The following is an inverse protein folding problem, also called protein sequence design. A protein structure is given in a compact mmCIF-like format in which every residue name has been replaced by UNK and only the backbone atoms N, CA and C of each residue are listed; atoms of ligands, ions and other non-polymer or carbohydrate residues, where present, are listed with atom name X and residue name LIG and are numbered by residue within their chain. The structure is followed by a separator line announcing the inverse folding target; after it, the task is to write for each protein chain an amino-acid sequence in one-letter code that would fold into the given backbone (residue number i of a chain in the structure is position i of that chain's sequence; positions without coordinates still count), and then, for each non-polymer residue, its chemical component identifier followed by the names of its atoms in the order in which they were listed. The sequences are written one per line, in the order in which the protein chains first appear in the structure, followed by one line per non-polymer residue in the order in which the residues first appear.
data_IF_099863841147
#
_entry.id   IF_099863841147
#
_cell.length_a   1.000
_cell.length_b   1.000
_cell.length_c   1.000
_cell.angle_alpha   90.00
_cell.angle_beta   90.00
_cell.angle_gamma   90.00
#
_symmetry.space_group_name_H-M   'P 1'
#
loop_
_entity.id
_entity.type
_entity.pdbx_description
1 polymer ?
#
# COMPACT_ATOMS: atom_id res chain seq x y z
N UNK A 1 -11.54 1.16 26.98
CA UNK A 1 -12.33 1.00 25.40
C UNK A 1 -12.28 -0.48 25.17
N UNK A 2 -13.45 -0.59 24.90
CA UNK A 2 -13.23 -2.27 23.99
C UNK A 2 -11.82 -2.03 22.61
N UNK A 3 -10.94 -2.89 22.92
CA UNK A 3 -10.29 -2.78 21.51
C UNK A 3 -11.18 -3.59 20.39
N UNK A 4 -11.86 -3.98 20.26
CA UNK A 4 -12.90 -4.80 19.62
C UNK A 4 -13.43 -3.62 19.07
N UNK A 5 -14.37 -2.66 19.41
CA UNK A 5 -14.94 -1.94 18.67
C UNK A 5 -14.08 -1.10 17.73
N UNK A 6 -12.76 -0.88 18.46
CA UNK A 6 -11.94 0.59 17.62
C UNK A 6 -11.32 -0.34 16.48
N UNK A 7 -11.15 -1.91 16.32
CA UNK A 7 -11.33 -2.46 15.29
C UNK A 7 -12.00 -2.21 14.64
N UNK A 8 -13.43 -2.21 14.49
CA UNK A 8 -14.52 -2.27 14.04
C UNK A 8 -14.64 -1.01 13.01
N UNK A 9 -14.65 -0.34 13.99
CA UNK A 9 -14.22 1.43 13.30
C UNK A 9 -13.35 1.66 12.25
N UNK A 10 -12.18 0.80 12.33
CA UNK A 10 -10.96 1.13 12.03
C UNK A 10 -11.31 0.08 10.48
N UNK A 11 -12.22 -1.06 10.48
CA UNK A 11 -12.63 -1.44 9.23
C UNK A 11 -13.83 -0.67 8.70
N UNK A 12 -14.44 0.26 9.04
CA UNK A 12 -15.62 1.18 8.74
C UNK A 12 -16.95 0.77 9.16
N UNK A 13 -16.97 -0.28 9.78
CA UNK A 13 -18.11 -0.91 10.51
C UNK A 13 -18.26 0.06 12.05
N UNK A 14 -19.81 -0.22 11.94
CA UNK A 14 -20.52 0.34 13.13
C UNK A 14 -20.25 -0.88 14.23
N UNK A 15 -19.50 -0.54 15.70
CA UNK A 15 -19.06 -1.52 16.14
C UNK A 15 -20.55 -1.93 17.13
N UNK A 16 -21.38 -1.34 17.42
CA UNK A 16 -22.75 -1.58 17.86
C UNK A 16 -24.21 -2.27 16.85
N UNK A 17 -24.32 -2.03 15.58
CA UNK A 17 -25.27 -2.33 14.55
C UNK A 17 -24.52 -2.90 13.91
N UNK A 18 -22.86 -3.30 13.83
CA UNK A 18 -22.47 -4.17 12.56
C UNK A 18 -22.46 -3.46 11.25
N UNK A 19 -23.01 -2.33 11.34
CA UNK A 19 -23.29 -1.78 9.35
C UNK A 19 -22.20 -0.93 9.14
N UNK A 20 -22.09 -1.37 7.50
CA UNK A 20 -20.71 -0.81 7.41
C UNK A 20 -21.00 0.71 6.86
N UNK A 21 -20.63 1.51 7.96
CA UNK A 21 -20.48 2.88 7.41
C UNK A 21 -19.66 3.54 6.29
N UNK A 22 -18.50 3.17 6.10
CA UNK A 22 -17.88 3.18 4.84
C UNK A 22 -17.30 2.07 4.01
N UNK A 23 -17.76 1.62 3.26
CA UNK A 23 -17.06 0.33 1.81
C UNK A 23 -15.76 0.83 1.62
N UNK A 24 -14.47 -0.15 2.09
CA UNK A 24 -13.18 0.39 1.24
C UNK A 24 -12.84 0.32 0.13
N UNK A 25 -12.53 1.80 0.06
CA UNK A 25 -12.12 2.12 -1.98
C UNK A 25 -11.06 0.79 -2.10
N UNK A 26 -11.59 0.11 -2.95
CA UNK A 26 -10.91 -1.20 -3.70
C UNK A 26 -10.11 -0.87 -4.51
N UNK A 27 -8.78 -1.01 -4.77
CA UNK A 27 -7.71 -0.70 -6.14
C UNK A 27 -7.01 -1.66 -6.44
N UNK A 28 -7.03 -2.48 -7.96
CA UNK A 28 -5.91 -3.71 -8.08
C UNK A 28 -4.51 -2.64 -7.72
N UNK A 29 -3.78 -3.59 -6.56
CA UNK A 29 -2.52 -3.99 -6.29
C UNK A 29 -1.78 -4.06 -7.31
N UNK A 30 -0.66 -2.95 -7.25
CA UNK A 30 0.63 -2.83 -7.91
C UNK A 30 0.90 -4.77 -8.03
N UNK A 31 1.27 -5.49 -9.12
CA UNK A 31 1.33 -6.80 -9.22
C UNK A 31 3.05 -6.54 -8.66
N UNK A 32 3.21 -7.82 -8.27
CA UNK A 32 4.85 -8.29 -7.65
C UNK A 32 6.33 -7.74 -8.77
N UNK A 33 6.84 -6.88 -8.21
CA UNK A 33 7.86 -6.76 -8.93
C UNK A 33 9.12 -7.41 -8.93
N UNK A 34 9.65 -8.39 -9.57
CA UNK A 34 10.59 -9.12 -10.23
C UNK A 34 12.02 -9.04 -10.96
N UNK A 35 13.35 -9.00 -10.13
CA UNK A 35 14.73 -8.74 -10.79
C UNK A 35 14.17 -8.64 -12.24
N UNK A 36 14.47 -7.64 -13.11
CA UNK A 36 14.65 -8.01 -14.93
C UNK A 36 15.90 -8.68 -15.77
N UNK A 37 17.23 -8.90 -14.90
CA UNK A 37 18.21 -9.83 -15.31
C UNK A 37 17.41 -10.97 -15.40
N UNK A 38 16.84 -11.83 -15.01
CA UNK A 38 16.63 -13.66 -15.12
C UNK A 38 16.05 -13.33 -16.84
N UNK A 39 14.76 -12.64 -16.78
CA UNK A 39 14.21 -12.01 -18.10
C UNK A 39 15.22 -11.90 -18.78
N UNK A 40 16.12 -10.93 -19.23
CA UNK A 40 16.48 -10.65 -19.92
C UNK A 40 17.89 -11.33 -20.08
N UNK A 41 18.32 -12.13 -19.44
CA UNK A 41 19.32 -13.52 -20.18
C UNK A 41 18.78 -14.48 -20.56
N UNK A 42 17.31 -14.61 -19.98
CA UNK A 42 16.76 -16.07 -20.42
C UNK A 42 16.76 -15.04 -22.13
N UNK A 43 16.06 -14.13 -22.46
CA UNK A 43 15.66 -13.83 -23.92
C UNK A 43 16.92 -13.55 -24.64
N UNK A 44 18.15 -12.99 -24.19
CA UNK A 44 19.43 -13.39 -24.80
C UNK A 44 19.91 -14.88 -25.27
N UNK A 45 20.39 -15.53 -24.32
CA UNK A 45 20.40 -16.85 -24.29
C UNK A 45 19.54 -17.56 -25.49
N UNK A 46 18.37 -17.30 -25.72
CA UNK A 46 17.13 -18.58 -26.56
C UNK A 46 17.61 -17.61 -27.75
N UNK A 47 17.82 -16.44 -28.08
CA UNK A 47 18.65 -16.07 -29.13
C UNK A 47 19.57 -16.28 -29.69
N UNK A 48 20.75 -16.48 -28.98
CA UNK A 48 22.10 -16.89 -29.24
C UNK A 48 22.00 -18.67 -29.82
N UNK A 49 20.70 -19.62 -28.88
CA UNK A 49 20.70 -20.96 -29.47
C UNK A 49 20.23 -20.67 -30.86
N UNK A 50 19.24 -19.81 -31.37
CA UNK A 50 18.79 -19.60 -32.69
C UNK A 50 19.77 -18.88 -34.01
N UNK A 51 21.05 -18.60 -33.17
CA UNK A 51 21.92 -17.88 -34.21
C UNK A 51 21.77 -16.47 -34.55
N UNK A 52 20.79 -15.79 -33.65
CA UNK A 52 20.26 -14.43 -33.89
C UNK A 52 20.56 -12.93 -33.04
N UNK A 53 20.03 -12.62 -32.91
CA UNK A 53 20.27 -11.30 -31.91
C UNK A 53 19.15 -11.23 -31.34
N UNK A 54 18.99 -10.99 -29.99
CA UNK A 54 17.59 -11.02 -29.26
C UNK A 54 16.54 -10.06 -30.10
N UNK A 55 17.35 -8.88 -30.49
CA UNK A 55 16.12 -8.23 -31.56
C UNK A 55 15.32 -8.69 -32.29
N UNK A 56 15.48 -9.34 -32.83
CA UNK A 56 15.30 -10.38 -33.88
C UNK A 56 14.12 -11.11 -33.53
N UNK A 57 13.85 -11.98 -32.03
CA UNK A 57 12.88 -12.48 -31.88
C UNK A 57 11.80 -11.23 -31.75
N UNK A 58 11.75 -10.58 -31.57
CA UNK A 58 10.38 -9.30 -31.43
C UNK A 58 10.05 -8.88 -33.12
N UNK A 59 8.91 -9.14 -33.53
CA UNK A 59 8.53 -8.92 -34.55
C UNK A 59 7.90 -7.78 -35.13
N UNK A 60 7.37 -7.08 -34.19
CA UNK A 60 6.70 -5.58 -34.39
C UNK A 60 7.89 -4.45 -34.49
N UNK A 61 8.12 -3.26 -34.94
CA UNK A 61 8.87 -2.43 -34.32
C UNK A 61 8.65 -1.63 -33.35
N UNK A 62 7.38 -1.72 -32.33
CA UNK A 62 6.45 -1.71 -31.26
C UNK A 62 7.47 -2.63 -30.13
N UNK A 63 7.73 -3.68 -30.09
CA UNK A 63 8.25 -5.25 -29.64
C UNK A 63 9.68 -4.71 -29.75
N UNK A 64 10.21 -4.65 -30.87
CA UNK A 64 11.53 -4.01 -30.88
C UNK A 64 11.96 -2.69 -29.80
N UNK A 65 11.15 -2.49 -30.21
CA UNK A 65 11.59 -0.43 -29.36
C UNK A 65 11.17 -1.24 -27.61
N UNK A 66 10.05 -1.31 -27.27
CA UNK A 66 9.94 -1.77 -25.95
C UNK A 66 10.93 -3.00 -25.53
N UNK A 67 11.57 -4.03 -26.22
CA UNK A 67 12.83 -4.38 -25.61
C UNK A 67 14.76 -3.75 -25.66
N UNK A 68 14.83 -3.07 -26.41
CA UNK A 68 15.86 -2.28 -26.94
C UNK A 68 15.51 -1.35 -25.42
N UNK A 69 14.26 -0.61 -24.66
CA UNK A 69 14.12 -0.15 -23.80
C UNK A 69 14.37 -0.83 -22.54
N UNK A 70 13.88 -1.82 -22.48
CA UNK A 70 13.75 -3.13 -21.11
C UNK A 70 15.67 -2.90 -21.12
N UNK A 71 16.47 -3.92 -22.52
CA UNK A 71 17.52 -3.86 -22.48
C UNK A 71 18.80 -2.90 -22.06
N UNK A 72 18.24 -1.70 -21.95
CA UNK A 72 18.92 -0.58 -21.61
C UNK A 72 18.68 -0.43 -20.84
N UNK A 73 17.71 -0.51 -19.48
CA UNK A 73 17.36 -0.25 -18.49
C UNK A 73 18.20 -1.70 -17.52
N UNK A 74 18.14 -2.61 -18.21
CA UNK A 74 19.00 -3.83 -17.62
C UNK A 74 20.45 -3.61 -17.23
N UNK A 75 20.83 -3.46 -18.51
CA UNK A 75 22.16 -3.00 -18.81
C UNK A 75 22.57 -1.62 -17.70
N UNK A 76 21.61 -0.70 -17.09
CA UNK A 76 22.22 0.36 -16.48
C UNK A 76 21.53 0.47 -14.89
N UNK A 77 21.70 -0.33 -14.93
CA UNK A 77 20.86 -0.85 -13.81
C UNK A 77 20.79 -1.98 -12.70
N UNK A 78 21.25 -2.69 -13.52
CA UNK A 78 21.55 -4.69 -13.58
C UNK A 78 20.46 -5.36 -12.69
N UNK A 79 21.09 -5.78 -11.30
CA UNK A 79 20.11 -6.57 -10.28
C UNK A 79 19.26 -5.33 -9.64
N UNK A 80 19.52 -4.33 -9.65
CA UNK A 80 18.88 -3.52 -8.85
C UNK A 80 17.37 -2.98 -9.62
N UNK A 81 17.39 -3.33 -10.89
CA UNK A 81 16.16 -3.17 -12.11
C UNK A 81 15.39 -4.13 -11.73
N UNK A 82 14.35 -3.66 -11.15
CA UNK A 82 12.63 -4.51 -10.99
C UNK A 82 11.73 -4.16 -11.89
N UNK A 83 10.77 -5.07 -12.39
CA UNK A 83 9.96 -4.62 -13.77
C UNK A 83 8.89 -5.53 -12.74
N UNK A 84 7.47 -4.82 -13.15
CA UNK A 84 6.51 -6.02 -12.80
C UNK A 84 6.13 -7.67 -13.68
N UNK A 85 5.44 -8.19 -13.05
CA UNK A 85 5.29 -9.69 -13.52
C UNK A 85 4.60 -9.44 -14.71
N UNK A 86 3.66 -8.98 -15.43
CA UNK A 86 2.93 -8.38 -16.31
C UNK A 86 4.23 -8.25 -17.38
N UNK A 87 4.71 -7.49 -17.32
CA UNK A 87 5.62 -7.00 -17.94
C UNK A 87 6.82 -8.27 -18.59
N UNK A 88 7.14 -8.94 -17.80
CA UNK A 88 8.32 -10.04 -18.04
C UNK A 88 7.64 -11.00 -18.74
N UNK A 89 6.09 -11.34 -18.37
CA UNK A 89 5.07 -12.44 -19.09
C UNK A 89 4.81 -11.67 -20.78
N UNK A 90 4.19 -10.18 -20.87
CA UNK A 90 4.81 -9.80 -22.33
C UNK A 90 5.22 -9.51 -23.31
N UNK A 91 6.92 -9.75 -22.31
CA UNK A 91 8.26 -9.73 -23.10
C UNK A 91 8.53 -11.51 -23.61
N UNK A 92 7.96 -12.17 -22.69
CA UNK A 92 8.62 -13.75 -23.04
C UNK A 92 7.19 -14.24 -23.77
N UNK A 93 6.13 -13.49 -23.83
CA UNK A 93 4.64 -13.92 -24.78
C UNK A 93 5.17 -13.59 -26.22
N UNK A 94 5.57 -11.77 -26.20
CA UNK A 94 6.10 -11.56 -27.93
C UNK A 94 7.33 -12.36 -28.52
N UNK A 95 8.51 -12.42 -27.42
CA UNK A 95 9.71 -13.44 -27.96
C UNK A 95 9.71 -14.69 -28.08
N UNK A 96 8.14 -15.14 -27.53
CA UNK A 96 8.25 -16.57 -27.47
C UNK A 96 9.30 -17.35 -26.94
N UNK A 97 10.07 -16.97 -25.63
CA UNK A 97 10.70 -17.39 -24.71
C UNK A 97 10.20 -17.43 -23.25
N UNK A 98 10.40 -18.55 -22.80
CA UNK A 98 9.85 -19.12 -21.70
C UNK A 98 10.51 -18.27 -20.32
N UNK A 99 10.17 -17.00 -20.62
CA UNK A 99 10.87 -16.35 -19.53
C UNK A 99 11.19 -16.85 -18.00
N UNK A 100 9.71 -17.54 -17.66
CA UNK A 100 9.45 -17.89 -16.35
C UNK A 100 10.31 -18.90 -15.57
N UNK A 101 11.37 -19.58 -16.49
CA UNK A 101 12.81 -20.57 -16.47
C UNK A 101 13.40 -19.74 -15.62
N UNK A 102 13.56 -18.47 -16.02
CA UNK A 102 14.94 -17.48 -15.03
C UNK A 102 14.89 -17.20 -13.63
N UNK A 103 13.77 -17.57 -13.10
CA UNK A 103 13.21 -17.57 -11.90
C UNK A 103 13.06 -18.62 -10.82
N UNK A 104 13.18 -18.75 -9.85
CA UNK A 104 12.69 -20.04 -8.76
C UNK A 104 11.58 -19.87 -8.99
N UNK A 105 10.86 -21.37 -9.12
CA UNK A 105 9.03 -21.52 -9.24
C UNK A 105 8.31 -20.75 -7.88
N UNK A 106 8.93 -21.02 -6.89
CA UNK A 106 7.72 -20.32 -5.74
C UNK A 106 7.92 -18.74 -5.68
N UNK A 107 9.23 -18.12 -6.31
CA UNK A 107 9.18 -16.36 -6.84
C UNK A 107 8.28 -15.99 -7.85
N UNK A 108 8.38 -17.03 -8.79
CA UNK A 108 7.63 -16.87 -9.68
C UNK A 108 5.59 -16.95 -9.64
N UNK A 109 5.24 -17.88 -8.82
CA UNK A 109 4.34 -18.49 -8.35
C UNK A 109 3.49 -17.60 -7.57
N UNK A 110 4.52 -16.70 -6.84
CA UNK A 110 4.13 -15.69 -5.76
C UNK A 110 3.38 -14.45 -6.51
N UNK A 111 4.39 -14.57 -7.98
CA UNK A 111 4.55 -12.88 -8.43
C UNK A 111 3.10 -12.99 -9.27
N UNK A 112 2.65 -14.15 -9.60
CA UNK A 112 1.46 -14.85 -10.90
C UNK A 112 0.52 -14.51 -9.70
N UNK A 113 0.60 -15.33 -8.46
CA UNK A 113 -0.80 -14.89 -7.54
C UNK A 113 -1.11 -13.04 -6.72
N UNK A 114 0.33 -12.71 -7.13
CA UNK A 114 -0.08 -11.20 -6.70
C UNK A 114 -0.49 -10.42 -8.06
N UNK A 115 -1.23 -10.93 -9.42
CA UNK A 115 -1.54 -10.45 -10.43
C UNK A 115 -3.54 -10.12 -10.17
N UNK A 116 -3.87 -9.12 -10.71
CA UNK A 116 -5.09 -8.37 -10.22
C UNK A 116 -5.80 -8.50 -8.94
N UNK A 117 -5.01 -8.64 -8.08
CA UNK A 117 -5.32 -8.72 -6.70
C UNK A 117 -6.14 -7.43 -6.58
N UNK A 118 -7.12 -7.54 -5.30
CA UNK A 118 -7.82 -5.87 -5.06
C UNK A 118 -7.12 -5.65 -3.79
N UNK A 119 -6.97 -4.82 -3.54
CA UNK A 119 -6.12 -4.30 -2.03
C UNK A 119 -7.47 -3.33 -1.53
N UNK A 120 -7.74 -2.85 -0.30
CA UNK A 120 -8.04 -1.41 0.22
C UNK A 120 -7.34 -0.88 0.16
N UNK A 121 -7.39 0.88 -0.56
CA UNK A 121 -6.64 1.71 -0.61
C UNK A 121 -7.45 2.98 0.27
N UNK A 122 -6.30 3.87 0.30
CA UNK A 122 -6.86 4.84 1.19
C UNK A 122 -6.63 4.95 2.64
N UNK A 123 -6.71 6.14 3.05
CA UNK A 123 -6.13 6.21 4.46
C UNK A 123 -7.56 5.82 5.35
N UNK A 124 -7.00 4.97 6.21
CA UNK A 124 -8.04 4.44 6.97
C UNK A 124 -8.14 4.93 8.59
N UNK A 125 -7.65 6.34 9.01
CA UNK A 125 -7.44 6.42 9.92
C UNK A 125 -6.01 7.28 10.53
N UNK A 126 -5.97 8.23 10.76
CA UNK A 126 -4.60 8.89 11.56
C UNK A 126 -4.74 8.64 13.33
N UNK A 127 -3.68 7.87 13.30
CA UNK A 127 -3.11 7.71 14.73
C UNK A 127 -2.60 9.10 15.46
N UNK A 128 -3.31 9.63 16.39
CA UNK A 128 -3.09 10.61 17.03
C UNK A 128 -2.98 10.73 18.48
N UNK A 129 -1.06 10.65 18.97
CA UNK A 129 -0.76 10.33 20.22
C UNK A 129 -0.93 11.73 20.81
N UNK A 130 -1.39 11.69 22.14
CA UNK A 130 -1.29 12.90 23.16
C UNK A 130 0.02 12.89 24.02
N UNK A 131 0.84 13.19 23.75
CA UNK A 131 1.84 13.20 24.74
C UNK A 131 2.43 14.06 25.83
N UNK A 132 2.03 14.07 26.90
CA UNK A 132 2.33 14.84 28.06
C UNK A 132 3.98 15.71 27.71
N UNK A 133 4.05 17.37 27.86
CA UNK A 133 5.22 17.77 27.95
C UNK A 133 6.00 17.25 28.91
N UNK A 134 7.63 17.30 29.04
CA UNK A 134 8.56 17.11 29.50
C UNK A 134 8.30 17.54 31.08
N UNK A 135 7.81 18.71 31.44
CA UNK A 135 7.51 19.50 32.65
C UNK A 135 6.73 18.52 33.33
N UNK A 136 5.63 18.46 33.00
CA UNK A 136 4.40 17.68 33.63
C UNK A 136 4.42 16.32 33.61
N UNK A 137 5.39 15.61 33.05
CA UNK A 137 5.64 14.45 33.05
C UNK A 137 6.49 14.13 34.46
N UNK A 138 7.78 14.93 34.38
CA UNK A 138 8.44 14.99 35.81
C UNK A 138 7.75 15.10 36.96
N UNK A 139 6.91 16.39 36.95
CA UNK A 139 6.01 16.35 37.90
C UNK A 139 4.84 15.72 38.23
N UNK A 140 4.29 14.36 37.13
CA UNK A 140 3.99 13.39 37.90
C UNK A 140 4.95 12.45 38.77
N UNK A 141 6.32 12.31 38.35
CA UNK A 141 6.90 11.39 38.72
C UNK A 141 7.63 12.21 40.04
N UNK A 142 7.47 13.23 40.40
CA UNK A 142 8.53 13.73 42.01
C UNK A 142 6.62 13.89 42.62
N UNK A 143 5.58 13.57 42.19
CA UNK A 143 4.64 13.89 43.06
C UNK A 143 4.53 12.74 43.62
N UNK A 144 3.55 13.14 45.08
CA UNK A 144 3.43 12.46 46.08
C UNK A 144 2.30 12.00 46.38
N UNK A 145 1.64 10.53 46.91
CA UNK A 145 0.10 9.88 46.34
C UNK A 145 -0.63 10.92 45.82
N UNK A 146 -1.29 11.83 46.92
CA UNK A 146 -2.39 12.30 46.32
C UNK A 146 -2.53 13.16 45.60
N UNK A 147 -1.18 13.87 45.06
CA UNK A 147 -0.87 14.88 44.00
C UNK A 147 -0.39 14.25 43.00
N UNK A 148 0.13 12.79 42.69
CA UNK A 148 0.27 12.26 41.88
C UNK A 148 -1.00 11.87 40.62
N UNK A 149 -2.00 11.21 41.95
CA UNK A 149 -3.67 11.03 40.93
C UNK A 149 -4.19 12.79 40.53
N UNK A 150 -4.12 13.41 41.23
CA UNK A 150 -4.71 14.65 40.75
C UNK A 150 -4.29 15.41 39.66
N UNK A 151 -2.97 15.13 39.84
CA UNK A 151 -2.29 15.49 37.96
C UNK A 151 -2.30 14.29 36.94
N UNK A 152 -2.87 12.98 37.37
CA UNK A 152 -2.97 11.89 36.37
C UNK A 152 -4.96 12.39 36.13
N UNK A 153 -5.31 12.85 36.96
CA UNK A 153 -7.00 12.97 36.30
C UNK A 153 -6.99 14.28 36.11
N UNK A 154 -6.10 15.77 35.99
CA UNK A 154 -5.63 16.47 34.95
C UNK A 154 -5.51 16.17 33.45
N UNK A 155 -4.78 15.41 33.85
CA UNK A 155 -3.86 14.82 32.19
C UNK A 155 -4.53 13.75 31.58
N UNK A 156 -5.66 13.01 31.92
CA UNK A 156 -6.68 12.21 31.31
C UNK A 156 -8.17 13.27 31.00
N UNK A 157 -8.44 14.37 31.72
CA UNK A 157 -9.41 15.46 31.82
C UNK A 157 -8.87 16.12 30.61
N UNK A 158 -7.84 16.61 30.30
CA UNK A 158 -7.33 17.37 29.11
C UNK A 158 -7.31 16.38 27.56
N UNK A 159 -6.33 15.62 28.14
CA UNK A 159 -7.09 14.48 26.90
C UNK A 159 -8.11 14.00 26.19
N UNK A 160 -8.99 13.99 27.47
CA UNK A 160 -10.46 13.58 26.70
C UNK A 160 -11.28 14.81 26.11
N UNK A 161 -10.87 16.06 26.22
CA UNK A 161 -11.26 17.26 25.76
C UNK A 161 -10.70 17.50 24.58
N UNK A 162 -9.57 17.41 24.74
CA UNK A 162 -8.62 17.45 23.16
C UNK A 162 -9.22 16.55 22.08
N UNK A 163 -9.36 15.20 22.69
CA UNK A 163 -10.15 13.76 21.74
C UNK A 163 -11.39 14.63 21.07
N UNK A 164 -12.15 15.18 22.11
CA UNK A 164 -13.66 15.54 21.55
C UNK A 164 -13.55 16.78 20.62
N UNK A 165 -12.53 17.73 20.90
CA UNK A 165 -12.39 18.65 20.25
C UNK A 165 -11.97 18.70 18.66
N UNK A 166 -11.06 17.44 18.64
CA UNK A 166 -10.15 17.21 17.34
C UNK A 166 -11.26 16.35 16.59
N UNK A 167 -12.40 15.53 17.65
CA UNK A 167 -13.72 14.86 17.04
C UNK A 167 -14.70 16.07 16.32
N UNK A 168 -14.72 16.94 16.97
CA UNK A 168 -15.73 17.63 16.35
C UNK A 168 -15.09 18.42 14.69
N UNK A 169 -13.67 18.68 14.97
CA UNK A 169 -12.80 18.84 14.27
C UNK A 169 -12.62 18.59 13.00
N UNK A 170 -12.18 17.66 13.01
CA UNK A 170 -11.35 16.98 12.00
C UNK A 170 -11.88 15.56 11.83
N UNK A 171 -12.54 14.75 12.32
CA UNK A 171 -13.54 13.41 12.72
C UNK A 171 -15.03 13.71 11.61
N UNK A 172 -14.57 13.61 10.20
CA UNK A 172 -15.57 13.27 9.39
C UNK A 172 -15.22 12.45 8.42
N UNK A 173 -16.39 11.97 7.74
CA UNK A 173 -16.46 10.81 6.74
C UNK A 173 -17.38 11.62 5.61
N UNK A 174 -16.95 11.13 4.64
CA UNK A 174 -17.70 12.06 3.11
C UNK A 174 -18.01 10.24 2.01
N UNK A 175 -19.55 10.82 2.22
CA UNK A 175 -19.98 9.41 1.43
C UNK A 175 -20.65 9.84 0.23
N UNK A 176 -20.33 9.55 -1.14
CA UNK A 176 -20.90 10.04 -1.97
C UNK A 176 -19.73 9.71 -3.44
N UNK A 177 -19.91 9.91 -4.33
CA UNK A 177 -18.82 9.77 -5.50
C UNK A 177 -18.20 10.94 -5.57
N UNK A 178 -16.76 11.30 -5.28
CA UNK A 178 -15.83 12.57 -5.96
C UNK A 178 -16.17 12.57 -7.51
N UNK A 179 -17.01 12.53 -8.06
CA UNK A 179 -16.91 12.80 -9.64
C UNK A 179 -18.09 12.84 -10.54
N UNK A 180 -18.07 14.25 -10.71
CA UNK A 180 -19.64 14.79 -11.51
C UNK A 180 -20.86 15.43 -10.41
N UNK A 181 -20.32 16.24 -9.72
CA UNK A 181 -20.49 17.35 -9.67
C UNK A 181 -21.70 17.47 -8.35
N UNK A 182 -21.92 16.72 -7.25
CA UNK A 182 -22.43 16.15 -6.36
C UNK A 182 -21.74 16.18 -5.00
N UNK A 183 -22.12 17.82 -4.54
CA UNK A 183 -21.48 17.29 -2.77
C UNK A 183 -21.46 16.15 -2.26
N UNK A 184 -20.81 16.12 -2.11
CA UNK A 184 -20.75 14.75 -0.67
C UNK A 184 -21.28 14.81 0.79
N UNK A 185 -22.39 14.25 1.17
CA UNK A 185 -22.51 14.47 2.75
C UNK A 185 -21.05 14.54 3.56
N UNK A 186 -21.01 15.43 4.25
CA UNK A 186 -20.38 15.30 5.84
C UNK A 186 -21.18 14.45 6.69
N UNK A 187 -20.33 13.24 7.01
CA UNK A 187 -20.96 12.54 8.02
C UNK A 187 -20.19 13.08 9.79
N UNK A 188 -20.82 13.43 10.24
CA UNK A 188 -20.44 14.42 11.52
C UNK A 188 -20.09 13.14 12.51
N UNK A 189 -18.30 13.33 12.88
CA UNK A 189 -18.77 12.20 14.07
C UNK A 189 -19.54 12.37 15.33
N UNK A 190 -20.17 11.20 15.84
CA UNK A 190 -21.11 11.36 17.09
C UNK A 190 -20.05 10.40 17.73
N UNK A 191 -19.18 11.43 18.90
CA UNK A 191 -18.25 11.25 19.95
C UNK A 191 -19.16 10.03 20.82
#
# INVERSE_FOLDING_TARGET
ADVGRVYALMDGVNPVTGEVLLAPKMAVAESAKLPAVPAYDAIVFAAAERGMDAEDLFRTDTDRAAWATFARQVQAKGDTYRVSVERIEALGEVSRVPVASGYGRKQWANAIASKGQRVPVGIKGYDVGLTLTKGASLGLVMADGPQREQLAAIARQAALETYRELGDRVAYGATGHHGGGQSAARIGGTG
#
